data_IF_387266105412
#
_entry.id   IF_387266105412
#
_cell.length_a   1.000
_cell.length_b   1.000
_cell.length_c   1.000
_cell.angle_alpha   90.00
_cell.angle_beta   90.00
_cell.angle_gamma   90.00
#
_symmetry.space_group_name_H-M   'P 1'
#
loop_
_entity.id
_entity.type
_entity.pdbx_description
1 polymer ?
#
# COMPACT_ATOMS: atom_id res chain seq x y z
N UNK A 1 -12.90 6.71 50.74
CA UNK A 1 -13.27 7.79 49.53
C UNK A 1 -13.58 7.91 48.21
N UNK A 2 -14.84 8.29 47.99
CA UNK A 2 -15.06 7.46 46.56
C UNK A 2 -14.79 8.64 45.89
N UNK A 3 -13.87 8.42 44.83
CA UNK A 3 -13.52 8.82 43.74
C UNK A 3 -14.81 9.44 42.35
N UNK A 4 -15.38 10.42 42.61
CA UNK A 4 -16.30 10.46 41.53
C UNK A 4 -15.07 10.84 39.76
N UNK A 5 -15.24 9.92 38.79
CA UNK A 5 -14.60 10.56 37.69
C UNK A 5 -15.81 11.42 36.88
N UNK A 6 -15.17 12.93 36.78
CA UNK A 6 -16.09 13.43 36.11
C UNK A 6 -15.47 12.83 34.43
N UNK A 7 -16.85 12.93 33.80
CA UNK A 7 -16.77 12.37 32.44
C UNK A 7 -16.77 13.77 31.96
N UNK A 8 -15.37 13.53 30.88
CA UNK A 8 -14.97 14.83 29.87
C UNK A 8 -15.36 13.66 28.88
N UNK A 9 -16.49 15.07 28.20
CA UNK A 9 -17.24 14.58 27.11
C UNK A 9 -16.35 14.19 25.82
N UNK A 10 -16.38 13.12 25.52
CA UNK A 10 -14.92 12.78 24.61
C UNK A 10 -16.30 13.32 23.24
N UNK A 11 -16.14 14.11 22.83
CA UNK A 11 -16.96 14.07 21.06
C UNK A 11 -16.30 13.10 19.91
N UNK A 12 -16.59 11.84 19.50
CA UNK A 12 -16.40 11.05 18.99
C UNK A 12 -17.07 11.13 17.86
N UNK A 13 -16.52 11.80 16.57
CA UNK A 13 -17.13 12.18 15.18
C UNK A 13 -16.88 10.99 14.44
N UNK A 14 -17.68 9.49 14.43
CA UNK A 14 -17.60 8.68 13.97
C UNK A 14 -18.16 8.71 12.15
N UNK A 15 -17.08 8.85 11.25
CA UNK A 15 -17.28 8.97 9.86
C UNK A 15 -17.34 7.56 9.45
N UNK A 16 -19.45 7.01 9.19
CA UNK A 16 -19.03 6.23 9.15
C UNK A 16 -19.37 6.72 7.20
N UNK A 17 -18.69 5.75 6.80
CA UNK A 17 -18.53 5.01 5.15
C UNK A 17 -19.25 3.86 5.22
N UNK A 18 -20.50 4.00 5.04
CA UNK A 18 -21.58 3.08 4.51
C UNK A 18 -20.95 2.56 2.97
N UNK A 19 -20.68 1.35 2.73
CA UNK A 19 -20.55 0.41 1.79
C UNK A 19 -21.84 0.81 0.89
N UNK A 20 -22.46 1.96 0.44
CA UNK A 20 -23.57 1.98 -0.29
C UNK A 20 -23.28 0.99 -1.89
N UNK A 21 -23.58 0.29 -2.30
CA UNK A 21 -23.85 0.50 -4.04
C UNK A 21 -23.73 1.57 -4.60
N UNK A 22 -22.70 1.77 -5.58
CA UNK A 22 -22.98 3.12 -6.22
C UNK A 22 -23.23 2.73 -7.35
N UNK A 23 -24.62 3.52 -7.01
CA UNK A 23 -26.19 3.83 -8.58
C UNK A 23 -25.37 5.13 -8.99
N UNK A 24 -25.10 4.49 -10.41
CA UNK A 24 -24.16 5.69 -11.08
C UNK A 24 -24.73 7.30 -10.79
N UNK A 25 -24.13 7.52 -10.72
CA UNK A 25 -24.14 9.40 -11.19
C UNK A 25 -22.99 10.05 -11.44
N UNK A 26 -22.53 9.57 -12.97
CA UNK A 26 -20.97 10.02 -13.40
C UNK A 26 -20.71 11.45 -13.22
N UNK A 27 -19.92 11.87 -12.24
CA UNK A 27 -19.30 13.14 -12.78
C UNK A 27 -18.79 12.97 -14.01
N UNK A 28 -19.41 14.13 -14.48
CA UNK A 28 -19.18 14.82 -15.76
C UNK A 28 -17.59 15.42 -15.97
N UNK A 29 -16.51 14.58 -16.08
CA UNK A 29 -15.49 14.88 -16.33
C UNK A 29 -15.12 15.23 -18.29
N UNK A 30 -16.07 16.44 -18.17
CA UNK A 30 -15.51 16.44 -19.70
C UNK A 30 -14.49 17.10 -20.53
N UNK A 31 -13.60 16.21 -19.93
CA UNK A 31 -12.29 16.67 -20.44
C UNK A 31 -11.65 16.02 -21.31
N UNK A 32 -12.31 14.14 -21.96
CA UNK A 32 -11.46 13.39 -21.93
C UNK A 32 -12.52 12.58 -23.29
N UNK A 33 -13.24 13.73 -24.04
CA UNK A 33 -14.11 12.82 -25.02
C UNK A 33 -12.99 12.66 -26.88
N UNK A 34 -12.01 12.79 -26.32
CA UNK A 34 -10.97 13.04 -27.81
C UNK A 34 -9.82 12.54 -27.85
N UNK A 35 -9.45 11.80 -26.41
CA UNK A 35 -8.19 11.01 -26.57
C UNK A 35 -8.11 9.78 -27.23
N UNK A 36 -7.73 9.32 -28.47
CA UNK A 36 -7.46 7.78 -29.04
C UNK A 36 -6.63 7.20 -27.85
N UNK A 37 -7.02 5.90 -27.44
CA UNK A 37 -6.23 5.51 -26.35
C UNK A 37 -5.05 5.01 -26.91
N UNK A 38 -3.72 5.82 -26.20
CA UNK A 38 -2.64 5.58 -26.95
C UNK A 38 -1.47 5.08 -26.29
N UNK A 39 -1.73 5.31 -24.75
CA UNK A 39 -0.74 4.34 -24.33
C UNK A 39 -0.55 2.84 -24.17
N UNK A 40 0.42 2.32 -24.47
CA UNK A 40 0.86 0.82 -24.73
C UNK A 40 1.24 0.34 -23.32
N UNK A 41 1.01 -0.68 -22.82
CA UNK A 41 1.25 -1.28 -21.29
C UNK A 41 1.71 -2.52 -22.00
N UNK A 42 2.84 -2.57 -20.85
CA UNK A 42 3.70 -4.18 -20.84
C UNK A 42 3.74 -4.63 -19.67
N UNK A 43 2.99 -5.73 -19.44
CA UNK A 43 3.34 -6.14 -18.07
C UNK A 43 4.70 -7.02 -18.23
N UNK A 44 5.46 -7.11 -17.40
CA UNK A 44 6.30 -8.23 -16.74
C UNK A 44 6.22 -8.85 -15.69
N UNK A 45 6.72 -10.25 -16.10
CA UNK A 45 6.30 -11.10 -15.10
C UNK A 45 5.69 -11.04 -13.44
N UNK A 46 4.02 -11.14 -14.01
CA UNK A 46 3.42 -10.65 -13.07
C UNK A 46 3.47 -12.01 -12.25
N UNK A 47 3.36 -12.01 -10.41
CA UNK A 47 3.47 -12.92 -9.50
C UNK A 47 2.31 -12.33 -8.82
N UNK A 48 1.84 -11.34 -8.20
CA UNK A 48 1.43 -10.32 -7.22
C UNK A 48 0.15 -9.95 -7.80
N UNK A 49 -1.33 -10.38 -7.28
CA UNK A 49 -2.53 -9.75 -7.44
C UNK A 49 -2.90 -8.19 -8.07
N UNK A 50 -1.94 -7.04 -7.37
CA UNK A 50 -1.65 -6.04 -8.18
C UNK A 50 -1.70 -6.09 -9.57
N UNK A 51 -1.15 -6.81 -10.27
CA UNK A 51 -0.61 -6.65 -11.47
C UNK A 51 -1.95 -6.62 -12.43
N UNK A 52 -3.18 -7.42 -12.17
CA UNK A 52 -4.56 -7.24 -12.68
C UNK A 52 -5.15 -6.50 -12.06
N UNK A 53 -5.11 -5.56 -10.82
CA UNK A 53 -5.63 -4.55 -10.38
C UNK A 53 -5.94 -3.38 -11.38
N UNK A 54 -4.56 -3.15 -12.26
CA UNK A 54 -4.52 -2.16 -12.94
C UNK A 54 -5.60 -2.18 -13.94
N UNK A 55 -5.90 -3.50 -14.79
CA UNK A 55 -6.74 -3.68 -15.58
C UNK A 55 -8.43 -3.91 -15.27
N UNK A 56 -8.45 -4.05 -14.10
CA UNK A 56 -10.00 -3.97 -13.32
C UNK A 56 -11.10 -3.49 -14.12
N UNK A 57 -10.29 -1.97 -13.77
CA UNK A 57 -11.49 -1.31 -14.95
C UNK A 57 -11.13 -0.44 -16.19
N UNK A 58 -11.59 -0.18 -16.94
CA UNK A 58 -11.55 0.03 -18.70
C UNK A 58 -10.62 1.71 -18.13
N UNK A 59 -9.56 2.20 -18.66
CA UNK A 59 -8.56 3.04 -18.93
C UNK A 59 -9.03 3.77 -20.33
N UNK A 60 -9.40 4.89 -20.19
CA UNK A 60 -9.49 5.91 -21.65
C UNK A 60 -8.41 5.65 -22.46
N UNK A 61 -7.23 6.52 -21.45
CA UNK A 61 -5.87 6.89 -22.25
C UNK A 61 -5.52 5.30 -22.57
N UNK A 62 -5.70 4.32 -22.29
CA UNK A 62 -4.66 3.00 -22.35
C UNK A 62 -5.74 2.10 -23.86
N UNK A 63 -4.48 1.73 -24.55
CA UNK A 63 -4.76 0.85 -25.74
C UNK A 63 -5.43 -0.81 -25.08
N UNK A 64 -6.33 -0.99 -25.16
CA UNK A 64 -7.34 -2.28 -25.05
C UNK A 64 -6.29 -3.54 -25.15
N UNK A 65 -5.07 -3.68 -25.77
CA UNK A 65 -4.24 -4.45 -25.99
C UNK A 65 -2.64 -4.76 -25.16
N UNK A 66 -2.50 -5.85 -24.43
CA UNK A 66 -1.82 -6.02 -23.31
C UNK A 66 -0.92 -6.80 -23.64
N UNK A 67 0.56 -6.45 -23.80
CA UNK A 67 1.68 -7.36 -23.97
C UNK A 67 2.03 -8.05 -22.84
N UNK A 68 2.53 -9.31 -22.31
CA UNK A 68 2.86 -9.75 -21.39
C UNK A 68 3.61 -10.55 -22.04
N UNK A 69 4.52 -10.76 -20.44
CA UNK A 69 5.93 -11.44 -20.72
C UNK A 69 6.20 -11.72 -19.76
N UNK A 70 6.08 -13.60 -19.32
CA UNK A 70 6.53 -14.10 -18.80
C UNK A 70 7.11 -15.09 -18.34
N UNK A 71 7.82 -16.20 -17.52
CA UNK A 71 8.13 -17.40 -17.31
C UNK A 71 7.03 -17.97 -17.03
N UNK A 72 7.26 -19.05 -17.84
CA UNK A 72 5.76 -20.71 -17.21
C UNK A 72 5.86 -20.45 -15.84
N UNK A 73 4.70 -20.37 -15.13
CA UNK A 73 4.19 -20.79 -13.63
C UNK A 73 2.53 -20.41 -13.69
N UNK A 74 2.09 -20.73 -12.37
CA UNK A 74 1.19 -20.49 -11.72
C UNK A 74 0.74 -19.11 -11.61
N UNK A 75 1.64 -18.11 -11.32
CA UNK A 75 1.59 -16.43 -11.18
C UNK A 75 1.38 -16.28 -12.88
N UNK A 76 1.44 -16.49 -13.65
CA UNK A 76 1.08 -15.73 -15.09
C UNK A 76 -0.06 -16.28 -15.42
N UNK A 77 -0.76 -17.60 -15.06
CA UNK A 77 -1.84 -18.07 -14.97
C UNK A 77 -2.97 -17.93 -14.18
N UNK A 78 -2.56 -17.17 -12.76
CA UNK A 78 -3.79 -16.52 -11.80
C UNK A 78 -3.48 -15.33 -12.68
N UNK A 79 -2.77 -14.39 -13.13
CA UNK A 79 -2.94 -13.13 -13.74
C UNK A 79 -3.73 -13.17 -14.75
N UNK A 80 -3.88 -14.03 -16.05
CA UNK A 80 -4.64 -14.08 -17.05
C UNK A 80 -5.97 -14.93 -16.39
N UNK A 81 -6.22 -15.16 -15.37
CA UNK A 81 -7.39 -15.49 -15.32
C UNK A 81 -8.27 -14.60 -14.18
N UNK A 82 -7.35 -13.78 -13.86
CA UNK A 82 -8.26 -12.73 -12.76
C UNK A 82 -8.48 -11.74 -14.43
N UNK A 83 -7.59 -11.27 -15.14
CA UNK A 83 -7.53 -10.30 -16.45
C UNK A 83 -9.29 -11.07 -17.35
N UNK A 84 -9.38 -12.29 -17.54
CA UNK A 84 -11.13 -13.02 -17.97
C UNK A 84 -11.95 -12.68 -16.73
N UNK A 85 -11.61 -13.03 -15.75
CA UNK A 85 -12.96 -12.84 -14.90
C UNK A 85 -13.49 -11.30 -14.83
N UNK A 86 -12.29 -10.20 -15.57
CA UNK A 86 -13.31 -8.69 -15.50
C UNK A 86 -13.35 -8.66 -16.85
N UNK A 87 -13.18 -9.28 -17.96
CA UNK A 87 -14.05 -9.70 -19.49
C UNK A 87 -15.36 -10.28 -19.01
N UNK A 88 -15.31 -11.01 -18.01
CA UNK A 88 -16.90 -11.80 -18.00
C UNK A 88 -17.45 -11.44 -16.97
N UNK A 89 -17.74 -10.66 -16.11
CA UNK A 89 -17.92 -10.00 -15.16
C UNK A 89 -19.22 -9.52 -15.81
N UNK A 90 -20.65 -9.43 -15.01
CA UNK A 90 -21.47 -9.07 -15.07
C UNK A 90 -21.82 -7.81 -15.27
N UNK A 91 -21.22 -7.27 -14.00
CA UNK A 91 -21.10 -5.51 -13.98
C UNK A 91 -19.96 -5.12 -14.61
N UNK A 92 -19.82 -4.11 -15.45
CA UNK A 92 -18.71 -3.05 -15.52
C UNK A 92 -17.52 -4.15 -16.66
N UNK A 93 -18.22 -4.95 -17.50
CA UNK A 93 -16.71 -5.62 -18.07
C UNK A 93 -16.04 -5.33 -18.23
N UNK A 94 -14.99 -5.43 -18.62
CA UNK A 94 -13.83 -5.07 -19.65
C UNK A 94 -13.76 -5.80 -20.59
N UNK A 95 -12.85 -5.04 -21.59
CA UNK A 95 -12.57 -5.80 -22.69
C UNK A 95 -11.20 -6.05 -23.43
N UNK A 96 -10.13 -6.26 -22.19
CA UNK A 96 -8.61 -6.49 -22.60
C UNK A 96 -8.41 -7.86 -23.44
N UNK A 97 -7.35 -7.35 -24.06
CA UNK A 97 -6.88 -8.56 -24.78
C UNK A 97 -5.19 -8.62 -24.75
N UNK A 98 -4.92 -9.95 -24.29
CA UNK A 98 -3.43 -10.23 -23.96
C UNK A 98 -2.89 -10.63 -25.04
N UNK A 99 -1.81 -10.10 -25.81
CA UNK A 99 -0.49 -10.27 -25.95
C UNK A 99 0.71 -11.20 -25.38
N UNK A 100 0.39 -12.68 -25.34
CA UNK A 100 0.95 -13.08 -24.35
C UNK A 100 2.67 -13.92 -25.30
N UNK A 101 3.83 -13.58 -24.21
CA UNK A 101 4.92 -14.36 -24.57
C UNK A 101 5.32 -15.25 -23.10
N UNK A 102 5.27 -16.14 -23.32
CA UNK A 102 5.68 -16.92 -21.88
C UNK A 102 7.36 -17.44 -22.65
N UNK A 103 8.23 -18.12 -21.97
CA UNK A 103 9.41 -18.27 -22.37
C UNK A 103 10.59 -18.15 -21.20
N UNK A 104 11.82 -18.62 -21.02
CA UNK A 104 12.87 -18.46 -20.09
C UNK A 104 13.80 -17.15 -20.09
N UNK A 105 13.40 -16.29 -21.76
CA UNK A 105 14.06 -15.23 -21.85
C UNK A 105 12.97 -14.50 -22.44
N UNK A 106 12.08 -14.22 -21.47
CA UNK A 106 11.15 -13.35 -21.41
C UNK A 106 11.43 -11.95 -21.43
N UNK A 107 12.07 -11.35 -20.34
CA UNK A 107 13.30 -10.40 -20.51
C UNK A 107 14.12 -9.54 -21.65
N UNK A 108 14.42 -10.20 -21.86
CA UNK A 108 15.28 -10.19 -23.20
C UNK A 108 14.48 -10.21 -24.37
N UNK A 109 13.45 -10.69 -24.45
CA UNK A 109 12.40 -10.96 -25.68
C UNK A 109 11.74 -9.84 -25.41
N UNK A 110 11.07 -9.06 -24.24
CA UNK A 110 10.61 -8.04 -23.92
C UNK A 110 11.39 -6.45 -24.61
N UNK A 111 12.73 -6.65 -23.69
CA UNK A 111 13.90 -5.26 -24.24
C UNK A 111 14.42 -5.55 -25.67
N UNK A 112 14.20 -6.66 -26.65
CA UNK A 112 14.26 -6.44 -28.18
C UNK A 112 12.88 -6.35 -28.83
N UNK A 113 11.77 -6.41 -28.66
CA UNK A 113 10.72 -5.90 -29.06
C UNK A 113 10.38 -4.85 -29.21
N UNK A 114 10.81 -4.65 -28.14
CA UNK A 114 10.08 -2.30 -27.83
C UNK A 114 8.57 -2.42 -28.25
N UNK A 115 7.84 -3.09 -28.03
CA UNK A 115 6.22 -2.90 -28.14
C UNK A 115 5.49 -2.28 -26.97
N UNK A 116 5.83 -1.09 -26.63
CA UNK A 116 5.10 -0.62 -25.50
C UNK A 116 5.69 0.48 -24.62
N UNK A 117 5.17 1.54 -24.39
CA UNK A 117 5.21 2.89 -23.62
C UNK A 117 5.23 2.83 -22.75
N UNK A 118 5.06 1.66 -21.53
CA UNK A 118 4.72 1.84 -19.90
C UNK A 118 5.28 -0.09 -19.92
N UNK A 119 6.10 -0.02 -19.07
CA UNK A 119 6.40 -1.45 -18.06
C UNK A 119 5.65 -1.56 -16.63
N UNK A 120 4.73 -2.16 -16.63
CA UNK A 120 4.00 -2.39 -15.16
C UNK A 120 4.70 -4.23 -14.86
N UNK A 121 5.24 -3.54 -13.20
CA UNK A 121 6.00 -4.79 -12.60
C UNK A 121 5.15 -4.67 -11.36
N UNK A 122 4.55 -5.95 -11.03
CA UNK A 122 4.02 -6.47 -9.60
C UNK A 122 4.14 -7.65 -9.61
N UNK A 123 5.05 -8.31 -9.09
CA UNK A 123 5.51 -9.89 -9.10
C UNK A 123 6.58 -10.24 -8.11
N UNK A 124 7.38 -11.01 -8.52
CA UNK A 124 8.50 -11.11 -6.97
C UNK A 124 9.30 -10.33 -6.96
N UNK A 125 10.01 -9.47 -5.90
CA UNK A 125 10.24 -8.65 -5.42
C UNK A 125 12.31 -8.33 -5.67
N UNK A 126 12.25 -9.73 -5.70
CA UNK A 126 13.48 -10.24 -5.84
C UNK A 126 14.65 -9.85 -7.18
N UNK A 127 13.70 -10.08 -8.27
CA UNK A 127 14.14 -9.43 -9.49
C UNK A 127 13.59 -8.27 -9.76
N UNK A 128 12.55 -7.51 -9.29
CA UNK A 128 11.99 -6.21 -9.70
C UNK A 128 13.16 -4.76 -9.84
N UNK A 129 13.73 -5.09 -9.04
CA UNK A 129 14.78 -3.51 -9.08
C UNK A 129 15.73 -4.07 -9.98
N UNK A 130 15.85 -5.15 -10.73
CA UNK A 130 16.74 -5.41 -11.97
C UNK A 130 15.97 -4.94 -13.64
N UNK A 131 14.62 -5.61 -13.03
CA UNK A 131 13.63 -4.96 -14.26
C UNK A 131 13.15 -3.94 -14.57
N UNK A 132 13.57 -2.83 -13.43
CA UNK A 132 13.21 -1.40 -13.54
C UNK A 132 13.74 -0.65 -14.03
N UNK A 133 15.43 -0.92 -13.73
CA UNK A 133 16.61 -0.67 -14.52
C UNK A 133 16.79 -1.53 -15.50
N UNK A 134 16.92 -2.02 -16.08
CA UNK A 134 16.70 -2.78 -17.57
C UNK A 134 15.82 -1.98 -18.39
N UNK A 135 14.51 -1.60 -17.91
CA UNK A 135 13.26 -1.18 -18.86
C UNK A 135 13.87 0.11 -18.89
N UNK A 136 14.26 0.66 -17.93
CA UNK A 136 14.68 1.89 -17.98
C UNK A 136 15.71 2.29 -18.67
N UNK A 137 16.90 1.64 -19.09
CA UNK A 137 18.01 1.62 -20.18
C UNK A 137 17.35 0.73 -21.33
N UNK A 138 16.07 0.22 -21.81
CA UNK A 138 15.55 0.27 -23.24
C UNK A 138 14.78 1.42 -23.58
N UNK A 139 14.77 2.51 -22.34
CA UNK A 139 13.84 3.52 -22.38
C UNK A 139 12.38 3.29 -22.83
N UNK A 140 11.79 2.22 -21.71
CA UNK A 140 10.30 2.64 -21.13
C UNK A 140 9.71 3.47 -20.13
N UNK A 141 9.00 3.88 -19.82
CA UNK A 141 8.50 4.42 -18.26
C UNK A 141 7.90 2.75 -17.26
N UNK A 142 8.18 3.12 -16.54
CA UNK A 142 7.87 2.24 -15.33
C UNK A 142 7.21 2.39 -14.27
N UNK A 143 5.86 1.70 -14.28
CA UNK A 143 4.77 1.35 -13.42
C UNK A 143 5.12 0.25 -12.40
N UNK A 144 5.77 0.86 -11.30
CA UNK A 144 6.22 -0.70 -10.05
C UNK A 144 5.56 -0.92 -9.01
N UNK A 145 5.09 -1.73 -8.61
CA UNK A 145 4.69 -1.82 -7.00
C UNK A 145 5.25 -2.35 -6.62
N UNK A 146 4.56 -1.56 -4.97
CA UNK A 146 6.05 -1.42 -3.44
C UNK A 146 6.51 -3.27 -3.16
N UNK A 147 7.32 -3.30 -2.66
CA UNK A 147 8.33 -2.22 -2.69
C UNK A 147 9.48 -3.02 -3.67
N UNK A 148 9.90 -1.31 -3.93
CA UNK A 148 10.78 -1.19 -5.36
C UNK A 148 12.48 -1.94 -4.87
N UNK A 149 13.09 -1.87 -4.10
CA UNK A 149 13.80 -2.93 -3.36
C UNK A 149 13.64 -3.61 -2.13
N UNK A 150 14.19 -4.36 -1.51
CA UNK A 150 14.28 -5.33 -0.54
C UNK A 150 15.22 -5.46 -0.01
N UNK A 151 16.45 -5.27 -0.46
CA UNK A 151 17.92 -4.94 0.25
C UNK A 151 18.68 -4.01 -0.14
N UNK A 152 19.89 -3.70 0.23
CA UNK A 152 20.93 -2.61 0.19
C UNK A 152 20.90 -2.49 -1.37
N UNK A 153 21.53 -3.57 -1.92
CA UNK A 153 22.33 -3.85 -3.32
C UNK A 153 21.55 -3.28 -4.23
N UNK A 154 19.52 -3.83 -4.00
CA UNK A 154 19.19 -3.41 -5.04
C UNK A 154 18.31 -2.11 -4.90
N UNK A 155 18.51 -1.65 -2.98
CA UNK A 155 18.64 0.18 -3.31
C UNK A 155 19.45 0.75 -3.87
N UNK A 156 20.75 0.62 -3.92
CA UNK A 156 21.94 1.35 -4.83
C UNK A 156 21.38 0.97 -6.27
N UNK A 157 21.07 -0.03 -6.94
CA UNK A 157 20.77 0.12 -8.21
C UNK A 157 19.08 0.23 -8.95
N UNK A 158 18.40 0.61 -7.73
CA UNK A 158 17.21 1.72 -7.91
C UNK A 158 17.65 3.13 -7.85
N UNK A 159 18.80 3.66 -7.27
CA UNK A 159 18.94 5.01 -7.26
C UNK A 159 19.83 5.32 -8.48
N UNK A 160 20.16 4.14 -9.21
CA UNK A 160 20.85 4.78 -11.00
C UNK A 160 19.68 4.43 -11.38
N UNK A 161 18.10 3.43 -11.61
CA UNK A 161 17.09 3.51 -12.21
C UNK A 161 16.67 4.96 -12.25
N UNK A 162 16.45 5.64 -11.35
CA UNK A 162 15.99 7.07 -10.73
C UNK A 162 16.69 7.98 -11.48
N UNK A 163 17.71 8.03 -11.21
CA UNK A 163 18.91 8.81 -11.93
C UNK A 163 18.56 8.96 -13.23
N UNK A 164 18.94 7.48 -14.18
CA UNK A 164 18.82 7.29 -15.36
C UNK A 164 17.39 7.72 -16.27
N UNK A 165 16.48 7.57 -15.48
CA UNK A 165 15.02 7.84 -15.29
C UNK A 165 14.96 9.52 -15.88
N UNK A 166 15.35 10.22 -14.62
CA UNK A 166 15.66 11.71 -15.33
C UNK A 166 16.30 12.45 -15.70
N UNK A 167 17.94 11.85 -16.58
CA UNK A 167 18.35 12.00 -17.64
C UNK A 167 17.85 11.80 -18.66
N UNK A 168 16.64 10.38 -18.65
CA UNK A 168 16.18 10.17 -19.97
C UNK A 168 14.52 10.85 -20.24
N UNK A 169 14.35 11.59 -18.94
CA UNK A 169 12.88 11.88 -19.15
C UNK A 169 11.35 10.82 -19.30
N UNK A 170 12.05 9.70 -18.19
CA UNK A 170 11.13 8.64 -18.66
C UNK A 170 10.65 8.41 -16.77
N UNK A 171 9.63 8.34 -17.28
CA UNK A 171 8.66 8.09 -15.66
C UNK A 171 9.17 7.00 -15.09
N UNK A 172 9.50 6.57 -13.54
CA UNK A 172 10.18 5.95 -12.60
C UNK A 172 8.83 6.30 -11.20
N UNK A 173 7.85 4.96 -11.28
CA UNK A 173 6.27 5.46 -10.36
C UNK A 173 6.08 4.04 -9.54
N UNK A 174 6.18 4.31 -8.37
CA UNK A 174 5.66 3.31 -7.28
C UNK A 174 4.31 3.55 -7.15
N UNK A 175 3.71 2.45 -7.23
CA UNK A 175 2.37 2.06 -7.06
C UNK A 175 1.61 2.15 -5.89
N UNK A 176 1.50 3.38 -5.10
CA UNK A 176 1.40 3.29 -3.37
C UNK A 176 -0.33 3.80 -3.44
N UNK A 177 -0.95 2.52 -3.09
CA UNK A 177 -2.37 1.85 -3.09
C UNK A 177 -3.22 2.95 -1.86
N UNK A 178 -2.07 2.89 -0.50
CA UNK A 178 -3.00 3.37 -0.11
C UNK A 178 -3.15 5.20 -0.01
N UNK A 179 -2.60 5.86 -0.50
CA UNK A 179 -2.55 7.08 -1.45
C UNK A 179 -4.18 7.27 -1.90
N UNK A 180 -4.97 6.29 -2.09
CA UNK A 180 -6.52 6.22 -3.11
C UNK A 180 -7.12 5.87 -1.65
N UNK A 181 -6.89 5.12 -1.01
CA UNK A 181 -8.04 4.88 0.14
C UNK A 181 -8.51 6.49 0.47
N UNK A 182 -9.86 6.79 0.66
CA UNK A 182 -10.97 7.97 0.78
C UNK A 182 -10.48 8.37 2.27
N UNK A 183 -10.10 7.61 3.63
CA UNK A 183 -10.11 8.01 4.44
C UNK A 183 -8.44 8.50 4.52
N UNK A 184 -7.92 7.72 4.04
CA UNK A 184 -6.13 8.43 3.98
C UNK A 184 -6.12 10.34 3.39
N UNK A 185 -7.16 10.16 1.98
CA UNK A 185 -7.53 11.15 1.53
C UNK A 185 -8.03 12.73 2.53
N UNK A 186 -8.86 12.37 3.30
CA UNK A 186 -9.50 13.10 3.87
C UNK A 186 -8.65 13.66 5.49
N UNK A 187 -8.08 11.76 5.86
CA UNK A 187 -6.62 12.61 6.92
C UNK A 187 -5.52 13.55 6.38
N UNK A 188 -5.44 13.07 5.33
CA UNK A 188 -4.33 14.26 4.16
C UNK A 188 -5.34 16.43 4.77
N UNK A 189 -5.80 16.17 3.77
CA UNK A 189 -6.88 17.15 4.20
C UNK A 189 -6.92 17.58 5.65
N UNK A 190 -7.63 17.16 6.67
CA UNK A 190 -7.64 17.46 7.78
C UNK A 190 -6.46 17.80 8.42
N UNK A 191 -5.64 17.08 8.39
CA UNK A 191 -4.16 17.52 8.73
C UNK A 191 -3.39 18.58 8.62
N UNK A 192 -3.44 19.07 7.18
CA UNK A 192 -2.87 19.94 6.53
C UNK A 192 -3.72 21.31 6.42
N UNK A 193 -4.86 21.50 7.88
CA UNK A 193 -5.56 22.30 7.85
C UNK A 193 -5.09 22.98 9.13
N UNK A 194 -4.70 24.21 8.94
CA UNK A 194 -3.59 24.71 10.02
C UNK A 194 -4.51 25.42 11.27
N UNK A 195 -5.91 25.99 10.28
CA UNK A 195 -6.79 26.33 11.30
C UNK A 195 -7.16 24.72 12.07
N UNK A 196 -7.42 24.44 11.75
CA UNK A 196 -8.17 22.60 12.33
C UNK A 196 -7.29 21.83 13.29
N UNK A 197 -6.08 21.45 12.52
CA UNK A 197 -5.12 20.60 13.39
C UNK A 197 -4.08 21.69 13.83
N UNK A 198 -3.72 22.50 13.39
CA UNK A 198 -2.39 23.08 13.46
C UNK A 198 -1.20 22.47 12.68
N UNK A 199 -0.11 22.32 13.89
CA UNK A 199 0.91 22.02 13.72
C UNK A 199 1.20 20.79 14.14
N UNK A 200 1.96 20.04 13.10
CA UNK A 200 2.34 18.57 13.67
C UNK A 200 3.51 18.96 15.19
N UNK A 201 3.22 18.45 16.26
CA UNK A 201 3.92 18.27 16.82
C UNK A 201 5.38 17.26 16.68
N UNK A 202 6.43 18.10 17.48
CA UNK A 202 7.94 17.33 17.30
C UNK A 202 7.71 15.66 18.33
N UNK A 203 7.15 15.61 19.11
CA UNK A 203 6.77 14.23 19.68
C UNK A 203 8.33 13.97 20.32
N UNK A 204 8.26 12.60 21.18
CA UNK A 204 9.85 12.05 21.41
C UNK A 204 9.94 10.86 21.31
N UNK A 205 11.18 10.00 21.45
CA UNK A 205 11.12 8.53 20.55
C UNK A 205 10.13 8.03 21.74
N UNK A 206 9.63 8.28 22.90
CA UNK A 206 8.74 7.29 23.79
C UNK A 206 7.30 7.97 23.48
N UNK A 207 7.30 8.99 23.05
CA UNK A 207 5.57 9.10 22.96
C UNK A 207 6.03 9.78 21.56
N UNK A 208 5.97 9.60 20.19
CA UNK A 208 6.13 10.14 18.87
C UNK A 208 4.91 10.61 18.36
N UNK A 209 4.68 11.57 17.60
CA UNK A 209 4.15 12.31 16.95
C UNK A 209 2.98 11.95 15.92
N UNK A 210 3.76 11.20 15.64
CA UNK A 210 2.98 10.09 14.62
C UNK A 210 3.31 8.42 14.82
N UNK A 211 2.53 7.92 15.22
CA UNK A 211 2.54 6.32 15.25
C UNK A 211 1.81 5.31 14.77
N UNK A 212 2.13 4.49 13.77
CA UNK A 212 1.47 3.36 13.38
C UNK A 212 1.61 2.04 13.75
N UNK A 213 0.46 1.17 13.52
CA UNK A 213 0.72 0.08 13.51
C UNK A 213 -0.18 -0.88 12.36
N UNK A 214 0.05 -1.81 12.44
CA UNK A 214 -0.67 -2.88 11.40
C UNK A 214 -0.27 -4.53 11.76
N UNK A 215 -1.37 -4.87 11.56
CA UNK A 215 -1.35 -6.23 11.88
C UNK A 215 -2.35 -7.33 10.52
N UNK A 216 -1.34 -8.07 10.48
CA UNK A 216 -1.74 -8.56 9.15
C UNK A 216 -1.57 -10.72 9.26
N UNK A 217 -2.09 -10.73 8.73
CA UNK A 217 -1.95 -12.75 8.34
C UNK A 217 -1.72 -13.51 7.28
N UNK A 218 -0.71 -14.58 7.45
CA UNK A 218 -0.11 -15.25 6.19
C UNK A 218 -1.31 -16.03 5.77
N UNK A 219 -2.26 -16.59 6.19
CA UNK A 219 -3.39 -17.17 5.99
C UNK A 219 -4.78 -16.41 6.60
N UNK A 220 -5.91 -15.96 5.67
CA UNK A 220 -6.66 -15.53 6.16
C UNK A 220 -8.14 -16.27 4.74
N UNK A 221 -8.86 -15.00 4.86
CA UNK A 221 -10.31 -15.10 3.78
C UNK A 221 -10.21 -13.40 3.19
N UNK A 222 -10.23 -13.81 2.03
CA UNK A 222 -10.39 -12.23 0.95
C UNK A 222 -11.69 -12.74 0.56
N UNK A 223 -12.42 -11.97 0.16
CA UNK A 223 -13.42 -11.90 -0.11
C UNK A 223 -14.68 -13.34 -0.67
N UNK A 224 -14.64 -13.84 1.00
CA UNK A 224 -15.08 -15.47 1.07
C UNK A 224 -14.30 -16.44 0.48
N UNK A 225 -12.92 -16.59 0.37
CA UNK A 225 -11.70 -17.32 -0.67
C UNK A 225 -10.93 -17.29 0.67
N UNK A 226 -10.36 -19.13 1.03
CA UNK A 226 -8.68 -18.76 1.33
C UNK A 226 -7.93 -18.19 0.52
N UNK A 227 -7.02 -17.28 1.08
CA UNK A 227 -6.02 -16.37 0.08
C UNK A 227 -4.95 -17.48 0.19
N UNK A 228 -4.61 -18.44 -1.63
CA UNK A 228 -2.82 -19.23 -1.57
C UNK A 228 -2.29 -18.02 -1.68
N UNK A 229 -1.14 -18.16 -0.92
CA UNK A 229 0.20 -17.75 -1.23
C UNK A 229 0.73 -18.27 -1.74
N UNK A 230 2.14 -17.73 -2.70
CA UNK A 230 3.02 -18.04 -3.76
C UNK A 230 3.90 -19.03 -2.50
N UNK A 231 4.73 -19.40 -3.09
CA UNK A 231 5.91 -20.58 -1.88
C UNK A 231 7.17 -19.22 -1.52
N UNK A 232 7.32 -18.92 -2.99
CA UNK A 232 8.31 -17.79 -2.60
C UNK A 232 7.80 -16.53 -1.57
N UNK A 233 6.83 -16.13 -1.45
CA UNK A 233 6.52 -15.37 -0.41
C UNK A 233 6.83 -15.37 0.95
N UNK A 234 7.06 -16.82 1.54
CA UNK A 234 7.70 -17.05 2.77
C UNK A 234 9.39 -16.41 2.71
N UNK A 235 10.06 -16.15 1.55
CA UNK A 235 11.17 -16.41 1.66
C UNK A 235 11.70 -14.88 1.55
N UNK A 236 12.33 -14.30 2.20
CA UNK A 236 12.52 -12.96 3.07
C UNK A 236 13.53 -12.20 1.69
N UNK A 237 14.21 -13.09 1.47
CA UNK A 237 14.90 -13.07 0.07
C UNK A 237 14.26 -12.61 -1.51
N UNK A 238 13.18 -13.03 -1.24
CA UNK A 238 12.32 -12.79 -2.67
C UNK A 238 11.22 -11.66 -2.38
N UNK A 239 10.73 -11.85 -0.74
CA UNK A 239 9.73 -11.20 -1.35
C UNK A 239 9.96 -9.97 -0.38
N UNK A 240 11.13 -9.87 0.88
CA UNK A 240 11.21 -8.95 1.56
C UNK A 240 10.80 -9.14 3.10
N UNK A 241 11.60 -8.83 4.26
CA UNK A 241 11.34 -8.85 5.21
C UNK A 241 9.76 -7.74 5.33
N UNK A 242 8.90 -7.78 6.65
CA UNK A 242 8.00 -7.50 6.74
C UNK A 242 8.27 -5.63 6.93
N UNK A 243 9.59 -5.37 7.51
CA UNK A 243 10.06 -3.67 7.16
C UNK A 243 9.44 -3.43 5.51
N UNK A 244 9.82 -3.94 4.66
CA UNK A 244 10.26 -3.39 3.55
C UNK A 244 8.77 -3.82 2.84
N UNK A 245 8.18 -4.76 3.20
CA UNK A 245 6.93 -5.68 2.60
C UNK A 245 5.30 -3.99 2.95
N UNK A 246 5.23 -3.74 4.03
CA UNK A 246 4.27 -3.36 5.06
C UNK A 246 4.34 -1.39 4.91
N UNK A 247 5.67 -1.91 6.00
CA UNK A 247 6.02 -0.23 6.29
C UNK A 247 6.44 0.64 5.42
N UNK A 248 6.89 0.08 3.90
CA UNK A 248 6.33 0.81 2.97
C UNK A 248 5.78 2.01 2.79
N UNK A 249 4.36 0.97 3.21
CA UNK A 249 2.95 2.04 2.85
C UNK A 249 2.66 3.07 4.25
N UNK A 250 3.38 2.41 5.50
CA UNK A 250 3.20 3.59 6.47
C UNK A 250 4.47 4.85 6.48
N UNK A 251 5.53 4.01 5.80
CA UNK A 251 6.45 5.24 5.63
C UNK A 251 6.14 6.29 4.60
N UNK A 252 5.43 6.11 3.43
CA UNK A 252 4.56 6.52 2.51
C UNK A 252 3.61 7.98 2.56
N UNK A 253 2.58 6.79 3.78
CA UNK A 253 1.42 7.83 4.11
C UNK A 253 2.37 9.14 5.71
N UNK A 254 3.21 8.63 5.87
CA UNK A 254 3.49 9.40 6.85
C UNK A 254 4.10 11.06 5.57
N UNK A 255 5.17 10.63 4.78
CA UNK A 255 5.53 11.32 3.72
C UNK A 255 4.85 12.36 2.91
N UNK A 256 3.29 11.55 2.53
CA UNK A 256 2.80 12.39 1.77
C UNK A 256 1.68 13.01 2.49
N UNK A 257 1.33 12.37 3.95
CA UNK A 257 0.13 13.30 4.37
C UNK A 257 0.88 14.47 5.36
N UNK A 258 2.01 14.44 6.46
CA UNK A 258 2.88 15.03 6.59
C UNK A 258 3.58 16.26 6.51
N UNK A 259 4.11 15.59 5.33
CA UNK A 259 5.02 16.34 4.58
C UNK A 259 4.40 16.61 3.31
N UNK A 260 3.34 17.46 2.98
CA UNK A 260 2.93 17.62 1.48
C UNK A 260 3.85 18.50 0.74
N UNK A 261 3.84 18.56 -0.60
CA UNK A 261 4.68 19.40 -1.25
C UNK A 261 6.17 19.54 -1.12
N UNK A 262 7.12 18.52 -0.07
CA UNK A 262 8.08 18.48 0.72
C UNK A 262 9.32 17.36 -0.29
N UNK A 263 10.21 17.71 -0.57
CA UNK A 263 11.46 16.50 -1.19
C UNK A 263 11.88 16.47 0.30
N UNK A 264 11.79 15.03 0.58
CA UNK A 264 12.32 14.68 1.78
C UNK A 264 13.71 13.34 1.40
N UNK A 265 14.95 14.46 1.75
CA UNK A 265 16.20 13.51 1.65
C UNK A 265 16.59 12.56 2.80
N UNK A 266 16.40 11.57 2.31
CA UNK A 266 17.03 10.21 3.81
C UNK A 266 18.45 10.41 4.26
N UNK A 267 19.17 11.53 3.39
CA UNK A 267 20.59 11.15 3.77
C UNK A 267 20.44 12.03 5.17
N UNK A 268 19.66 13.61 4.74
CA UNK A 268 20.06 14.62 5.75
C UNK A 268 18.36 14.93 6.54
N UNK A 269 17.15 14.28 6.15
CA UNK A 269 15.84 14.63 6.85
C UNK A 269 15.51 13.49 7.88
N UNK A 270 16.20 12.16 7.70
CA UNK A 270 15.70 11.23 8.30
C UNK A 270 16.90 10.73 9.02
N UNK A 271 16.18 10.28 10.27
CA UNK A 271 17.28 9.54 11.11
C UNK A 271 16.65 8.26 11.70
N UNK A 272 17.52 7.36 11.74
CA UNK A 272 16.27 6.11 12.03
C UNK A 272 17.44 6.01 13.91
N UNK A 273 16.13 6.09 14.86
CA UNK A 273 16.79 5.49 16.31
C UNK A 273 16.86 4.68 17.09
N UNK A 274 15.77 3.55 16.46
CA UNK A 274 15.75 2.29 17.03
C UNK A 274 14.36 1.12 15.84
N UNK A 275 15.34 0.17 15.67
CA UNK A 275 14.59 -0.65 14.73
C UNK A 275 14.58 -2.38 15.82
N UNK A 276 13.90 -3.18 15.31
CA UNK A 276 13.92 -4.48 15.67
C UNK A 276 12.83 -5.37 14.54
N UNK A 277 13.82 -6.53 14.35
CA UNK A 277 12.82 -7.28 13.24
C UNK A 277 12.63 -8.76 14.49
N UNK A 278 11.52 -9.12 14.11
CA UNK A 278 11.40 -10.77 14.40
C UNK A 278 10.25 -12.01 13.26
N UNK A 279 10.97 -13.03 13.95
CA UNK A 279 9.76 -14.03 13.30
C UNK A 279 8.98 -14.23 13.35
N UNK A 280 7.80 -14.35 12.49
CA UNK A 280 6.81 -15.27 12.85
C UNK A 280 6.66 -16.79 12.72
N UNK A 281 6.60 -17.62 13.10
CA UNK A 281 6.75 -19.18 13.42
C UNK A 281 5.46 -20.03 12.28
N UNK A 282 6.19 -20.76 11.50
CA UNK A 282 4.96 -21.43 10.80
C UNK A 282 5.26 -22.67 10.81
N UNK A 283 4.58 -23.51 10.99
CA UNK A 283 4.70 -24.93 10.57
C UNK A 283 4.58 -25.53 9.53
N UNK A 284 4.94 -27.10 9.22
CA UNK A 284 4.76 -27.06 8.30
C UNK A 284 3.41 -27.53 7.54
N UNK A 285 2.27 -27.84 8.46
CA UNK A 285 0.72 -27.71 8.02
C UNK A 285 0.33 -26.25 7.92
N UNK A 286 0.50 -25.79 8.40
CA UNK A 286 0.47 -23.89 8.59
C UNK A 286 0.93 -23.96 7.11
N UNK A 287 2.11 -24.07 6.56
CA UNK A 287 3.00 -23.28 5.11
C UNK A 287 1.91 -24.05 4.16
N UNK A 288 1.66 -25.29 4.58
CA UNK A 288 0.81 -26.28 3.72
C UNK A 288 -0.22 -25.80 3.31
N UNK A 289 -1.20 -25.57 4.05
CA UNK A 289 -2.53 -25.13 4.02
C UNK A 289 -3.03 -23.72 3.32
N UNK A 290 -1.53 -22.75 3.53
CA UNK A 290 -1.73 -21.53 3.05
C UNK A 290 -0.88 -21.62 1.23
N UNK A 291 -0.48 -22.50 1.22
CA UNK A 291 0.23 -22.10 0.11
C UNK A 291 0.43 -23.47 -0.91
N UNK A 292 -0.68 -24.54 -0.36
CA UNK A 292 -0.58 -26.02 -0.90
C UNK A 292 0.33 -26.46 -1.34
N UNK A 293 1.32 -26.41 -1.05
CA UNK A 293 2.59 -26.94 -1.04
C UNK A 293 3.23 -28.36 -0.09
N UNK A 294 3.49 -29.32 -0.28
CA UNK A 294 3.21 -30.55 0.83
C UNK A 294 4.60 -30.26 1.60
N UNK A 295 5.81 -29.76 0.99
CA UNK A 295 6.89 -29.76 1.89
C UNK A 295 7.22 -27.66 1.56
N UNK A 296 8.11 -27.72 2.55
CA UNK A 296 9.29 -26.48 2.45
C UNK A 296 10.09 -26.82 0.97
N UNK A 297 10.03 -26.09 0.47
CA UNK A 297 11.08 -25.64 -1.09
C UNK A 297 12.54 -25.30 -0.50
N UNK A 298 13.21 -26.26 -0.99
CA UNK A 298 14.59 -26.34 -0.34
C UNK A 298 15.38 -24.78 -0.15
N UNK A 299 14.93 -23.73 -0.71
CA UNK A 299 15.16 -22.37 -0.49
C UNK A 299 15.26 -21.91 0.79
N UNK A 300 14.00 -22.38 1.59
CA UNK A 300 13.46 -21.78 2.65
C UNK A 300 14.30 -22.61 3.50
N UNK A 301 15.25 -23.86 3.62
CA UNK A 301 16.10 -24.66 4.56
C UNK A 301 16.68 -23.86 5.45
N UNK A 302 17.37 -22.41 5.02
CA UNK A 302 18.07 -21.45 5.86
C UNK A 302 17.33 -20.91 6.63
N UNK A 303 16.14 -21.34 6.29
CA UNK A 303 15.12 -20.43 7.69
C UNK A 303 14.32 -21.19 8.85
N UNK A 304 14.49 -22.58 8.63
CA UNK A 304 14.24 -23.89 9.36
C UNK A 304 14.70 -24.30 10.89
N UNK A 305 14.10 -23.76 11.81
CA UNK A 305 14.49 -24.26 13.29
C UNK A 305 13.59 -25.34 13.77
N UNK A 306 14.15 -26.72 14.09
CA UNK A 306 13.04 -27.38 14.67
C UNK A 306 12.41 -27.99 13.90
N UNK A 307 11.85 -28.19 12.69
CA UNK A 307 11.07 -28.74 11.88
C UNK A 307 9.62 -27.43 11.37
N UNK A 308 10.44 -26.38 12.17
CA UNK A 308 9.42 -25.07 12.31
C UNK A 308 10.29 -23.74 10.97
N UNK A 309 9.45 -23.38 9.95
CA UNK A 309 10.04 -22.20 9.17
C UNK A 309 9.78 -20.89 10.05
N UNK A 310 10.65 -20.07 10.03
CA UNK A 310 10.78 -18.78 10.89
C UNK A 310 11.23 -18.02 10.30
N UNK A 311 9.90 -16.83 9.23
CA UNK A 311 9.89 -16.01 8.42
C UNK A 311 10.11 -14.54 9.31
N UNK A 312 10.72 -13.53 8.89
CA UNK A 312 11.52 -12.91 9.18
C UNK A 312 9.90 -11.53 8.81
N UNK A 313 9.16 -11.57 9.60
CA UNK A 313 7.74 -11.02 9.13
C UNK A 313 7.58 -9.34 9.74
N UNK A 314 7.83 -9.78 11.49
CA UNK A 314 7.56 -8.72 11.73
C UNK A 314 8.64 -7.43 11.84
N UNK A 315 8.35 -5.79 12.74
CA UNK A 315 9.06 -5.17 12.34
C UNK A 315 8.40 -3.80 13.31
N UNK A 316 9.59 -3.29 14.01
CA UNK A 316 9.35 -2.26 14.33
C UNK A 316 10.70 -1.07 13.91
N UNK A 317 9.76 0.46 13.62
CA UNK A 317 10.95 1.25 13.52
C UNK A 317 10.46 2.56 14.06
N UNK A 318 11.33 3.56 14.92
CA UNK A 318 11.32 4.62 15.56
C UNK A 318 12.51 5.33 14.69
N UNK A 319 12.04 6.43 13.82
CA UNK A 319 12.60 7.07 13.09
C UNK A 319 12.37 9.19 13.68
N UNK A 320 13.10 9.65 12.84
CA UNK A 320 12.36 11.05 12.29
C UNK A 320 12.78 11.49 11.39
N UNK A 321 11.85 12.40 10.91
CA UNK A 321 11.52 13.30 9.53
C UNK A 321 11.97 14.83 9.90
N UNK A 322 12.65 15.59 9.62
CA UNK A 322 13.39 16.56 9.67
C UNK A 322 12.72 17.12 11.41
N UNK A 323 13.22 16.12 12.29
CA UNK A 323 13.24 16.14 13.99
C UNK A 323 11.70 15.93 14.59
N UNK A 324 10.93 15.25 13.50
CA UNK A 324 9.60 14.82 13.65
C UNK A 324 9.60 13.34 14.22
N UNK A 325 9.49 13.06 15.75
CA UNK A 325 9.45 11.79 15.86
C UNK A 325 8.16 11.00 15.25
N UNK A 326 8.59 9.41 14.73
CA UNK A 326 7.54 8.83 14.30
C UNK A 326 7.47 7.04 14.77
N UNK A 327 7.00 6.73 14.92
CA UNK A 327 6.90 5.19 15.75
C UNK A 327 6.27 4.52 14.46
N UNK A 328 6.53 3.16 14.01
CA UNK A 328 5.70 2.40 13.65
C UNK A 328 6.33 0.72 13.61
N UNK A 329 4.84 0.14 13.61
CA UNK A 329 5.01 -1.86 13.89
C UNK A 329 4.17 -2.27 12.90
N UNK A 330 4.40 -3.72 12.06
CA UNK A 330 3.87 -4.34 11.51
C UNK A 330 4.21 -5.49 12.13
N UNK A 331 3.38 -6.32 12.26
CA UNK A 331 3.12 -7.69 12.70
C UNK A 331 2.00 -8.54 11.65
N UNK A 332 2.84 -9.67 11.45
CA UNK A 332 2.17 -11.02 10.46
C UNK A 332 2.11 -12.04 11.47
N UNK A 333 1.08 -12.49 11.83
CA UNK A 333 0.51 -13.64 12.82
C UNK A 333 0.26 -14.70 11.60
N UNK A 334 -0.22 -16.38 11.90
CA UNK A 334 -0.54 -17.11 10.86
C UNK A 334 -1.70 -16.82 10.46
N UNK A 335 -3.01 -17.23 11.47
CA UNK A 335 -4.32 -16.48 10.68
C UNK A 335 -4.66 -15.81 12.38
N UNK A 336 -5.81 -15.10 11.69
CA UNK A 336 -6.79 -13.89 12.58
C UNK A 336 -7.48 -15.26 13.54
N UNK A 337 -7.97 -14.65 14.68
CA UNK A 337 -9.12 -15.37 15.57
C UNK A 337 -10.52 -15.68 14.77
N UNK A 338 -10.74 -16.67 14.78
CA UNK A 338 -12.29 -17.06 14.98
C UNK A 338 -12.78 -15.89 13.85
N UNK A 339 -13.20 -14.81 14.92
CA UNK A 339 -14.19 -13.35 14.40
C UNK A 339 -13.31 -12.15 14.19
N UNK A 340 -11.89 -12.84 13.52
CA UNK A 340 -10.74 -11.41 13.21
C UNK A 340 -10.41 -11.26 11.96
N UNK A 341 -9.83 -10.20 11.75
CA UNK A 341 -9.30 -9.42 10.69
C UNK A 341 -8.21 -8.50 10.75
N UNK A 342 -7.45 -8.08 9.32
CA UNK A 342 -6.22 -6.94 9.84
C UNK A 342 -6.62 -5.84 10.78
N UNK A 343 -5.84 -5.42 11.22
CA UNK A 343 -6.17 -4.26 12.11
C UNK A 343 -5.44 -3.59 11.75
N UNK A 344 -5.27 -2.07 12.08
CA UNK A 344 -4.71 -0.77 11.35
C UNK A 344 -4.63 0.19 12.62
N UNK A 345 -3.99 0.70 13.48
CA UNK A 345 -3.97 2.22 13.80
C UNK A 345 -3.01 3.04 13.33
N UNK A 346 -3.59 4.32 13.61
CA UNK A 346 -3.00 5.33 12.78
C UNK A 346 -3.15 6.90 14.40
N UNK A 347 -2.16 7.03 14.57
CA UNK A 347 -2.28 8.66 15.33
C UNK A 347 -1.26 9.91 15.10
N UNK A 348 -1.70 11.12 14.67
CA UNK A 348 -1.03 12.01 14.24
C UNK A 348 -1.46 13.39 15.23
N UNK A 349 -0.66 13.94 16.14
CA UNK A 349 -0.59 14.66 17.04
C UNK A 349 -0.13 16.42 16.70
N UNK A 350 -1.45 17.04 15.99
CA UNK A 350 -1.51 18.65 16.37
C UNK A 350 -1.28 19.27 17.39
N UNK A 351 -1.20 20.68 17.09
CA UNK A 351 -1.01 21.50 18.06
C UNK A 351 -2.48 21.98 18.82
N UNK A 352 -3.42 21.58 17.82
CA UNK A 352 -4.91 21.61 18.00
C UNK A 352 -5.72 20.78 17.87
N UNK A 353 -5.13 19.69 17.73
CA UNK A 353 -6.22 18.57 17.38
C UNK A 353 -5.56 17.08 17.42
N UNK A 354 -5.80 16.21 17.75
CA UNK A 354 -5.22 14.79 17.24
C UNK A 354 -5.78 13.92 16.30
N UNK A 355 -5.44 13.58 15.15
CA UNK A 355 -5.92 12.47 14.03
C UNK A 355 -5.65 10.97 14.47
N UNK A 356 -6.81 10.24 14.47
CA UNK A 356 -6.72 8.58 14.82
C UNK A 356 -7.27 8.12 14.12
N UNK A 357 -7.07 6.82 13.03
CA UNK A 357 -7.49 6.14 12.60
C UNK A 357 -7.52 4.86 12.89
N UNK A 358 -8.18 4.26 13.26
CA UNK A 358 -8.50 2.60 13.85
C UNK A 358 -9.24 1.62 13.06
N UNK A 359 -8.97 0.44 12.71
CA UNK A 359 -9.33 -0.30 11.94
C UNK A 359 -9.39 -2.02 13.10
N UNK A 360 -9.80 -2.43 13.53
CA UNK A 360 -9.96 -3.44 14.90
C UNK A 360 -11.57 -3.84 14.98
N UNK A 361 -11.32 -5.19 15.78
CA UNK A 361 -12.45 -5.25 16.26
C UNK A 361 -14.12 -4.66 16.72
N UNK A 362 -13.55 -3.63 17.47
CA UNK A 362 -14.96 -2.56 18.07
C UNK A 362 -15.59 -2.07 16.58
N UNK A 363 -14.43 -1.40 15.78
CA UNK A 363 -14.85 -0.95 14.78
C UNK A 363 -15.57 -1.86 13.47
N UNK A 364 -15.44 -3.52 13.87
CA UNK A 364 -16.29 -4.22 13.09
C UNK A 364 -14.93 -4.75 12.04
N UNK A 365 -13.55 -4.60 12.01
CA UNK A 365 -12.89 -4.29 10.92
C UNK A 365 -12.94 -3.58 9.82
N UNK A 366 -13.62 -2.37 10.10
CA UNK A 366 -14.50 -1.14 9.18
C UNK A 366 -13.27 -0.02 9.56
N UNK A 367 -12.16 0.54 8.84
CA UNK A 367 -11.61 2.12 8.77
C UNK A 367 -12.24 3.30 9.27
N UNK A 368 -12.05 3.88 10.51
CA UNK A 368 -12.84 4.95 10.89
C UNK A 368 -11.86 5.94 11.72
N UNK A 369 -12.15 6.89 10.87
CA UNK A 369 -10.95 8.17 11.20
C UNK A 369 -11.89 9.00 12.27
N UNK A 370 -11.47 9.22 13.13
CA UNK A 370 -11.53 10.58 14.16
C UNK A 370 -10.36 11.38 14.39
N UNK A 371 -11.48 12.66 14.58
CA UNK A 371 -10.67 13.66 14.86
C UNK A 371 -10.82 14.22 16.24
N UNK A 372 -9.99 14.57 17.33
CA UNK A 372 -9.66 14.71 18.63
C UNK A 372 -9.39 16.26 19.13
N UNK A 373 -9.91 16.95 19.79
CA UNK A 373 -9.66 18.57 20.10
C UNK A 373 -8.67 18.03 21.24
N UNK A 374 -7.64 19.40 20.96
CA UNK A 374 -6.79 19.69 22.30
C UNK A 374 -7.29 19.85 23.31
N UNK A 375 -7.05 19.65 24.55
CA UNK A 375 -7.60 19.70 25.64
C UNK A 375 -7.82 21.38 26.21
N UNK A 376 -7.06 22.11 25.62
CA UNK A 376 -6.82 23.56 25.64
C UNK A 376 -7.47 24.40 24.38
N UNK A 377 -7.70 24.03 23.54
CA UNK A 377 -8.34 24.60 22.44
C UNK A 377 -9.90 24.81 22.55
N UNK A 378 -10.49 26.12 22.45
CA UNK A 378 -11.39 26.54 22.58
C UNK A 378 -12.58 25.57 21.50
N UNK A 379 -13.82 25.18 22.43
CA UNK A 379 -14.72 24.43 21.31
C UNK A 379 -15.48 24.83 20.39
N UNK A 380 -15.71 25.61 20.66
CA UNK A 380 -16.77 26.70 19.63
C UNK A 380 -16.07 26.66 18.22
N UNK A 381 -14.97 26.90 18.44
CA UNK A 381 -13.62 27.52 17.72
C UNK A 381 -13.31 26.34 16.49
N UNK A 382 -12.95 25.09 17.51
CA UNK A 382 -13.40 24.01 16.69
C UNK A 382 -13.97 23.03 15.76
N UNK A 383 -15.25 23.18 16.64
CA UNK A 383 -16.23 23.18 15.83
C UNK A 383 -16.72 23.85 14.58
N UNK A 384 -16.61 24.78 14.82
CA UNK A 384 -16.73 25.97 13.74
C UNK A 384 -15.78 25.24 12.35
N UNK A 385 -14.16 25.45 12.48
CA UNK A 385 -13.44 24.84 12.01
C UNK A 385 -13.42 23.59 10.95
N UNK A 386 -14.18 22.98 11.93
CA UNK A 386 -14.38 21.19 11.41
C UNK A 386 -15.34 21.43 10.79
N UNK A 387 -16.46 22.17 10.82
CA UNK A 387 -17.74 21.85 9.80
C UNK A 387 -17.40 23.49 8.58
N UNK A 388 -16.51 23.85 8.73
CA UNK A 388 -16.09 24.45 7.40
C UNK A 388 -15.00 23.13 6.76
N UNK A 389 -14.24 22.59 7.37
CA UNK A 389 -13.53 21.79 6.90
C UNK A 389 -14.43 21.04 6.05
N UNK A 390 -14.84 20.16 6.66
CA UNK A 390 -16.22 18.99 5.71
C UNK A 390 -16.91 19.79 4.95
N UNK A 391 -17.67 21.28 4.82
CA UNK A 391 -17.85 21.28 3.83
C UNK A 391 -17.15 21.42 1.97
N UNK A 392 -15.83 22.44 3.03
CA UNK A 392 -15.40 22.05 2.12
C UNK A 392 -14.35 20.64 1.37
N UNK A 393 -14.54 19.66 1.65
CA UNK A 393 -14.50 18.13 1.45
C UNK A 393 -15.62 17.48 0.50
N UNK A 394 -16.76 18.34 1.08
CA UNK A 394 -18.07 17.77 0.31
C UNK A 394 -18.38 18.09 -1.07
N UNK A 395 -17.86 19.80 -1.27
CA UNK A 395 -17.60 19.96 -2.60
C UNK A 395 -16.79 19.28 -3.67
N UNK A 396 -15.57 18.14 -3.23
CA UNK A 396 -15.15 16.77 -3.75
C UNK A 396 -16.05 15.53 -3.75
N UNK A 397 -16.26 15.66 -2.46
CA UNK A 397 -16.84 14.03 -1.70
C UNK A 397 -18.29 14.33 -0.92
N UNK A 398 -18.90 14.50 -1.80
CA UNK A 398 -20.96 14.97 -1.22
C UNK A 398 -21.10 13.93 -0.63
N UNK A 399 -20.85 12.51 -0.46
CA UNK A 399 -21.11 11.47 0.40
C UNK A 399 -20.43 11.84 1.55
N UNK A 400 -19.55 12.53 1.93
CA UNK A 400 -18.99 13.04 3.51
C UNK A 400 -20.13 13.20 4.17
N UNK A 401 -20.65 13.09 5.87
CA UNK A 401 -21.34 13.46 6.80
C UNK A 401 -20.23 12.90 8.19
N UNK A 402 -20.72 14.09 8.65
CA UNK A 402 -20.06 14.42 10.48
C UNK A 402 -21.28 13.86 11.59
#
# INVERSE_FOLDING_TARGET
MRYTYRHIGILTISLIVASCSFSKKQANNNHDKNMNPNVKIVVLDPGHFHASLLQKNPLASVNDTIRVYAPEGAEVKQYLNDINSYNQRAENPTSWKEEIYIGGDYLSRMLSDRQGDVVVLAGNNQKKTNYILEAIKAGYNVLSDKPLAINKKDFDLLIQAYQLAKERKLLLYDLMTERYDILNIIEKALLNNPDLFGELQKGSLNDPSVSMESVHYFFKNVSGKPLIRPVWYYDTEQQGEGIANVTTHLIDLVNWQCFPNETIRYQSDVEVLKARHWPTRITLPEFSQSTQADTFPAFLNKYINNNVLEVLANGSLNYTVKGIHIGMKVIWNYTPPSDGGDTFTSLKKGSKATLKTIQDKESGFVKQLYIQRAADSDHSEFESQLQKAIKQLQATYPFLSV
#
